data_IF_999584345852
#
_entry.id   IF_999584345852
#
_cell.length_a   1.000
_cell.length_b   1.000
_cell.length_c   1.000
_cell.angle_alpha   90.00
_cell.angle_beta   90.00
_cell.angle_gamma   90.00
#
_symmetry.space_group_name_H-M   'P 1'
#
loop_
_entity.id
_entity.type
_entity.pdbx_description
1 polymer ?
#
# COMPACT_ATOMS: atom_id res chain seq x y z
N UNK A 1 11.58 -4.65 2.42
CA UNK A 1 12.86 -3.39 2.24
C UNK A 1 12.62 -3.41 0.77
N UNK A 2 12.20 -4.56 -0.09
CA UNK A 2 13.05 -3.54 -1.86
C UNK A 2 11.43 -2.74 -2.27
N UNK A 3 10.60 -2.40 -1.36
CA UNK A 3 9.85 -1.46 -1.50
C UNK A 3 10.05 0.45 -0.87
N UNK A 4 10.95 0.15 -0.36
CA UNK A 4 11.24 1.80 -0.17
C UNK A 4 12.31 2.12 -0.86
N UNK A 5 12.70 1.95 -1.82
CA UNK A 5 13.78 2.19 -2.88
C UNK A 5 13.64 3.28 -3.74
N UNK A 6 14.32 4.59 -3.94
CA UNK A 6 15.43 5.17 -3.01
C UNK A 6 14.55 5.65 -1.39
N UNK A 7 15.21 5.06 -0.36
CA UNK A 7 14.92 5.53 1.02
C UNK A 7 15.70 6.78 1.34
N UNK A 8 14.35 7.80 2.24
CA UNK A 8 14.96 8.77 2.79
C UNK A 8 16.25 8.60 3.77
N UNK A 9 16.94 9.68 3.95
CA UNK A 9 18.54 9.32 4.58
C UNK A 9 18.69 11.48 4.80
N UNK A 10 18.45 11.44 6.30
CA UNK A 10 19.22 12.58 6.45
C UNK A 10 21.32 12.13 6.75
N UNK A 11 21.98 13.14 6.06
CA UNK A 11 23.15 13.22 6.57
C UNK A 11 23.79 13.15 7.95
N UNK A 12 24.35 12.73 8.30
CA UNK A 12 24.35 12.74 10.06
C UNK A 12 25.71 13.97 9.77
N UNK A 13 26.49 14.45 9.00
CA UNK A 13 27.30 15.35 9.21
C UNK A 13 26.66 16.73 8.85
N UNK A 14 25.94 16.90 7.86
CA UNK A 14 25.72 18.14 7.84
C UNK A 14 23.99 18.19 7.45
N UNK A 15 23.60 17.16 8.07
CA UNK A 15 22.08 17.41 8.16
C UNK A 15 20.61 17.00 7.13
N UNK A 16 21.50 17.50 5.79
CA UNK A 16 21.12 17.40 4.56
C UNK A 16 20.35 15.76 3.83
N UNK A 17 19.09 16.04 4.03
CA UNK A 17 18.28 15.40 3.48
C UNK A 17 18.01 14.92 2.02
N UNK A 18 18.27 13.63 1.69
CA UNK A 18 18.01 13.14 0.66
C UNK A 18 17.77 11.99 0.16
N UNK A 19 16.94 11.18 -0.77
CA UNK A 19 17.04 9.97 -1.19
C UNK A 19 18.14 8.60 -1.80
N UNK A 20 18.11 7.53 -1.13
CA UNK A 20 19.08 6.73 -1.50
C UNK A 20 19.13 5.44 -1.54
N UNK A 21 19.59 4.48 -2.80
CA UNK A 21 19.46 3.57 -3.07
C UNK A 21 19.78 2.52 -2.11
N UNK A 22 18.49 1.01 -1.66
CA UNK A 22 19.03 0.72 -0.21
C UNK A 22 20.16 -0.06 -0.84
N UNK A 23 20.56 -0.90 -1.43
CA UNK A 23 21.68 -1.42 -2.08
C UNK A 23 22.82 -1.11 -1.52
N UNK A 24 22.93 0.23 -2.31
CA UNK A 24 24.10 0.73 -1.79
C UNK A 24 24.92 1.56 -0.28
N UNK A 25 23.42 1.78 0.04
CA UNK A 25 22.97 2.95 1.62
C UNK A 25 23.58 1.39 2.56
N UNK A 26 22.86 0.31 1.69
CA UNK A 26 23.20 -0.99 3.58
C UNK A 26 24.92 -1.35 3.03
N UNK A 27 25.30 -1.04 1.89
CA UNK A 27 26.71 -1.56 1.61
C UNK A 27 27.99 -0.58 2.48
N UNK A 28 27.05 1.12 2.42
CA UNK A 28 28.11 1.78 3.01
C UNK A 28 28.64 2.41 1.75
N UNK A 29 28.27 2.51 0.96
CA UNK A 29 28.95 3.06 -0.65
C UNK A 29 28.34 4.33 -0.83
N UNK A 30 26.97 4.38 -0.17
CA UNK A 30 26.43 5.99 -0.98
C UNK A 30 27.28 6.82 -0.09
N UNK A 31 27.22 8.10 -0.87
CA UNK A 31 28.01 9.29 -0.11
C UNK A 31 27.00 10.83 -0.12
N UNK A 32 26.99 11.58 0.70
CA UNK A 32 25.95 12.73 1.01
C UNK A 32 25.88 13.27 -0.02
N UNK A 33 24.62 13.60 -0.51
CA UNK A 33 24.73 14.68 -1.88
C UNK A 33 25.72 16.26 -1.75
N UNK A 34 24.96 16.46 -0.25
CA UNK A 34 25.94 17.74 -0.21
C UNK A 34 27.29 17.70 0.22
N UNK A 35 27.90 17.07 1.28
CA UNK A 35 29.04 17.39 2.01
C UNK A 35 30.13 16.54 1.72
N UNK A 36 29.13 15.46 0.43
CA UNK A 36 29.83 13.81 -0.25
C UNK A 36 30.82 13.24 0.68
N UNK A 37 30.26 13.69 1.96
CA UNK A 37 30.97 12.08 3.00
C UNK A 37 30.16 10.66 3.06
N UNK A 38 30.81 9.76 3.20
CA UNK A 38 30.27 8.39 2.66
C UNK A 38 28.84 8.51 3.90
N UNK A 39 27.97 8.42 4.00
CA UNK A 39 26.68 7.98 5.05
C UNK A 39 27.00 6.74 5.69
N UNK A 40 27.05 7.01 6.86
CA UNK A 40 27.55 5.83 8.23
C UNK A 40 26.30 6.04 9.03
N UNK A 41 25.74 6.87 9.16
CA UNK A 41 24.76 7.18 9.94
C UNK A 41 23.40 8.02 9.09
N UNK A 42 22.52 6.95 9.83
CA UNK A 42 20.87 7.91 9.54
C UNK A 42 20.39 8.67 10.95
N UNK A 43 19.56 9.35 10.65
CA UNK A 43 19.27 10.67 11.72
C UNK A 43 18.48 9.45 12.89
N UNK A 44 18.94 9.87 14.58
CA UNK A 44 18.25 9.00 15.72
C UNK A 44 17.30 9.67 15.82
N UNK A 45 15.85 8.59 16.11
CA UNK A 45 15.03 9.51 17.17
C UNK A 45 15.63 9.65 18.64
N UNK A 46 15.05 10.75 19.51
CA UNK A 46 14.85 11.54 20.66
C UNK A 46 15.95 11.32 21.87
N UNK A 47 16.54 9.93 21.74
CA UNK A 47 17.37 9.19 22.70
C UNK A 47 18.99 9.05 22.29
N UNK A 48 19.77 9.80 22.90
CA UNK A 48 21.40 10.06 22.58
C UNK A 48 21.94 8.61 22.89
N UNK A 49 22.29 7.90 22.04
CA UNK A 49 23.59 6.75 21.97
C UNK A 49 23.50 6.40 20.49
N UNK A 50 24.60 6.51 19.96
CA UNK A 50 25.43 6.32 18.79
C UNK A 50 26.14 4.87 18.38
N UNK A 51 25.38 4.49 17.21
CA UNK A 51 25.71 2.57 16.98
C UNK A 51 24.61 2.68 15.75
N UNK A 52 25.64 2.40 14.15
CA UNK A 52 25.34 1.74 13.43
C UNK A 52 24.19 1.54 12.64
N UNK A 53 23.78 1.84 11.69
CA UNK A 53 22.60 1.53 10.48
C UNK A 53 22.07 -0.17 10.90
N UNK A 54 23.11 -0.94 11.07
CA UNK A 54 22.72 -2.37 11.41
C UNK A 54 22.38 -2.95 12.90
N UNK A 55 22.37 -2.15 13.74
CA UNK A 55 21.92 -2.28 14.84
C UNK A 55 20.48 -1.54 14.85
N UNK A 56 20.02 -0.51 14.37
CA UNK A 56 19.10 0.06 14.18
C UNK A 56 17.98 -0.41 13.44
N UNK A 57 18.17 -0.88 12.50
CA UNK A 57 17.23 -1.80 11.81
C UNK A 57 17.09 -3.70 11.94
N UNK A 58 17.92 -3.59 13.30
CA UNK A 58 17.80 -5.32 13.38
C UNK A 58 16.91 -5.88 14.05
N UNK A 59 16.06 -5.45 15.08
CA UNK A 59 15.07 -5.94 15.22
C UNK A 59 13.80 -6.23 14.06
N UNK A 60 13.53 -4.75 13.67
CA UNK A 60 12.89 -4.48 12.25
C UNK A 60 13.15 -5.59 11.02
N UNK A 61 14.45 -5.62 10.61
CA UNK A 61 14.83 -6.71 9.72
C UNK A 61 14.46 -7.93 10.18
N UNK A 62 14.65 -8.46 11.35
CA UNK A 62 14.39 -9.92 11.88
C UNK A 62 13.02 -9.98 11.87
N UNK A 63 11.83 -9.05 12.51
CA UNK A 63 10.69 -9.12 11.96
C UNK A 63 10.28 -9.22 10.54
N UNK A 64 10.84 -8.26 10.21
CA UNK A 64 10.66 -8.54 8.54
C UNK A 64 10.90 -9.65 7.60
N UNK A 65 12.20 -10.62 8.31
CA UNK A 65 12.40 -11.78 7.43
C UNK A 65 11.74 -13.09 8.25
N UNK A 66 11.33 -12.72 9.11
CA UNK A 66 10.72 -13.92 10.07
C UNK A 66 9.31 -14.17 9.41
N UNK A 67 8.20 -12.87 8.94
CA UNK A 67 7.28 -12.51 8.29
C UNK A 67 7.34 -13.21 7.19
N UNK A 68 8.45 -12.34 6.04
CA UNK A 68 8.40 -12.86 4.65
C UNK A 68 8.61 -14.82 5.11
N UNK A 69 9.54 -14.93 5.79
CA UNK A 69 9.73 -16.34 5.87
C UNK A 69 8.54 -17.50 5.86
N UNK A 70 7.63 -16.73 7.12
CA UNK A 70 6.27 -17.45 7.36
C UNK A 70 5.67 -17.10 6.52
N UNK A 71 5.27 -16.38 5.81
CA UNK A 71 3.83 -15.66 5.02
C UNK A 71 3.15 -14.91 6.03
N UNK A 72 3.63 -14.62 7.25
CA UNK A 72 2.74 -13.65 8.14
C UNK A 72 2.11 -12.25 7.80
N UNK A 73 1.05 -12.05 8.21
CA UNK A 73 0.17 -10.85 7.30
C UNK A 73 0.61 -9.93 8.90
N UNK A 74 1.11 -8.81 8.39
CA UNK A 74 1.62 -7.42 9.34
C UNK A 74 0.52 -7.20 9.97
N UNK A 75 -0.61 -7.15 9.64
CA UNK A 75 -2.06 -6.77 10.44
C UNK A 75 -2.17 -7.80 11.46
N UNK A 76 -1.74 -8.52 11.49
CA UNK A 76 -1.83 -10.14 12.78
C UNK A 76 -0.83 -9.52 14.15
N UNK A 77 0.50 -8.83 13.69
CA UNK A 77 1.01 -8.17 14.81
C UNK A 77 1.45 -6.97 14.40
N UNK A 78 0.83 -6.21 15.57
CA UNK A 78 0.29 -5.03 15.54
C UNK A 78 1.98 -4.18 16.24
N UNK A 79 2.58 -2.81 15.44
CA UNK A 79 3.90 -2.33 16.18
C UNK A 79 3.89 -1.97 17.29
N UNK A 80 2.71 -1.46 17.85
CA UNK A 80 2.67 -1.79 19.05
C UNK A 80 3.40 -2.82 20.07
N UNK A 81 3.55 -4.29 19.91
CA UNK A 81 3.80 -5.45 20.39
C UNK A 81 5.36 -6.00 19.84
N UNK A 82 5.86 -5.11 18.77
CA UNK A 82 6.92 -5.16 18.33
C UNK A 82 7.78 -3.85 18.41
N UNK A 83 8.23 -3.75 19.78
CA UNK A 83 9.22 -3.24 20.26
C UNK A 83 10.47 -3.20 20.70
N UNK A 84 11.48 -2.74 20.65
CA UNK A 84 12.98 -2.81 20.84
C UNK A 84 13.07 -3.69 22.24
N UNK A 85 11.70 -3.74 23.38
CA UNK A 85 11.63 -4.29 24.63
C UNK A 85 11.54 -5.50 24.53
N UNK A 86 10.31 -5.67 23.72
CA UNK A 86 9.99 -6.79 23.29
C UNK A 86 10.95 -8.18 23.55
N UNK A 87 10.57 -9.13 24.74
CA UNK A 87 11.53 -10.53 24.16
C UNK A 87 11.42 -11.39 23.51
N UNK A 88 12.52 -12.34 23.05
CA UNK A 88 12.90 -13.15 21.99
C UNK A 88 11.47 -14.16 22.35
N UNK A 89 11.12 -14.78 24.07
CA UNK A 89 9.94 -15.44 23.99
C UNK A 89 8.65 -15.07 23.48
N UNK A 90 8.57 -13.85 23.92
CA UNK A 90 7.39 -12.93 23.62
C UNK A 90 7.15 -12.85 21.58
N UNK A 91 8.21 -12.30 21.41
CA UNK A 91 8.47 -12.44 19.74
C UNK A 91 7.71 -13.61 19.08
N UNK A 92 8.43 -14.90 19.72
CA UNK A 92 8.35 -16.22 19.38
C UNK A 92 6.70 -16.28 19.62
N UNK A 93 5.61 -16.17 20.82
CA UNK A 93 4.65 -16.20 21.04
C UNK A 93 3.74 -15.12 19.81
N UNK A 94 4.01 -14.38 19.87
CA UNK A 94 3.17 -13.20 18.93
C UNK A 94 3.28 -13.84 17.49
N UNK A 95 4.57 -14.55 16.73
CA UNK A 95 4.68 -15.28 15.63
C UNK A 95 3.52 -16.79 15.63
N UNK A 96 3.46 -16.89 16.97
CA UNK A 96 3.04 -18.59 17.24
C UNK A 96 1.38 -18.15 16.88
N UNK A 97 1.15 -16.84 17.49
CA UNK A 97 0.02 -16.72 17.67
C UNK A 97 -0.67 -16.19 16.35
N UNK A 98 0.36 -15.39 15.56
CA UNK A 98 -0.29 -15.44 14.00
C UNK A 98 -0.23 -16.67 12.97
N UNK A 99 0.90 -17.42 13.51
CA UNK A 99 0.75 -18.91 12.34
C UNK A 99 1.56 -19.92 13.60
N UNK A 100 0.05 -20.89 14.40
CA UNK A 100 0.66 -21.96 15.16
C UNK A 100 1.36 -22.77 14.84
N UNK A 101 1.32 -23.22 13.40
CA UNK A 101 2.44 -23.98 13.07
C UNK A 101 3.80 -23.36 13.21
N UNK A 102 4.40 -22.30 13.07
CA UNK A 102 5.94 -22.08 13.60
C UNK A 102 6.05 -22.67 15.39
N UNK A 103 7.63 -23.48 15.31
CA UNK A 103 7.80 -23.78 16.31
C UNK A 103 8.73 -22.63 16.58
N UNK A 104 8.95 -22.68 18.12
CA UNK A 104 9.95 -21.98 18.50
C UNK A 104 11.87 -22.49 18.05
N UNK A 105 11.30 -23.45 17.46
CA UNK A 105 13.16 -23.86 17.16
C UNK A 105 13.23 -23.24 15.80
N UNK A 106 11.96 -23.13 14.51
CA UNK A 106 12.34 -22.65 13.51
C UNK A 106 12.42 -21.12 13.59
N UNK A 107 12.40 -20.54 14.54
CA UNK A 107 12.51 -19.24 15.26
C UNK A 107 14.21 -18.92 15.69
N UNK A 108 14.32 -19.69 16.17
CA UNK A 108 15.63 -19.36 17.31
C UNK A 108 16.78 -20.18 16.39
N UNK A 109 16.81 -20.97 15.06
CA UNK A 109 17.48 -21.30 13.97
C UNK A 109 18.11 -19.98 13.21
N UNK A 110 17.04 -19.04 13.03
CA UNK A 110 16.77 -18.11 12.17
C UNK A 110 18.87 -17.43 11.87
N UNK A 111 19.30 -16.99 10.95
CA UNK A 111 20.71 -17.05 10.70
C UNK A 111 21.41 -15.68 11.15
N UNK A 112 20.09 -14.79 11.12
CA UNK A 112 20.54 -13.32 12.19
C UNK A 112 20.47 -13.85 13.62
N UNK A 113 20.01 -15.04 14.07
CA UNK A 113 20.36 -14.96 15.48
C UNK A 113 21.88 -15.68 15.49
N UNK A 114 22.92 -16.17 14.40
CA UNK A 114 23.78 -17.24 14.86
C UNK A 114 24.71 -16.71 15.85
N UNK A 115 25.07 -15.06 15.66
CA UNK A 115 26.16 -14.77 16.57
C UNK A 115 25.68 -14.75 18.30
N UNK A 116 24.49 -14.18 18.42
CA UNK A 116 23.64 -14.20 19.74
C UNK A 116 23.44 -15.60 20.15
N UNK A 117 23.43 -17.11 19.66
CA UNK A 117 23.05 -18.34 20.00
C UNK A 117 25.18 -18.62 20.12
N UNK A 118 25.87 -18.40 19.44
CA UNK A 118 27.29 -18.40 19.63
C UNK A 118 27.69 -18.18 21.20
N UNK A 119 27.02 -17.38 21.70
CA UNK A 119 27.27 -16.37 22.75
C UNK A 119 26.90 -16.85 24.16
N UNK A 120 25.03 -17.26 23.89
CA UNK A 120 23.99 -17.39 25.06
C UNK A 120 23.43 -18.59 24.79
N UNK A 121 23.01 -19.68 25.95
CA UNK A 121 22.38 -20.46 25.86
C UNK A 121 21.03 -20.07 25.85
N UNK A 122 20.15 -21.65 25.48
CA UNK A 122 18.53 -20.67 24.81
C UNK A 122 17.62 -20.61 25.50
N UNK A 123 17.81 -20.83 27.19
CA UNK A 123 17.11 -19.85 28.07
C UNK A 123 17.75 -18.45 28.33
N UNK A 124 18.95 -18.36 28.20
CA UNK A 124 19.12 -16.70 27.83
C UNK A 124 18.57 -15.96 26.72
N UNK A 125 18.72 -16.86 25.79
CA UNK A 125 18.29 -15.92 24.89
C UNK A 125 16.68 -16.18 24.51
N UNK A 126 16.39 -16.61 25.12
CA UNK A 126 14.46 -16.43 24.76
C UNK A 126 13.71 -15.22 26.01
N UNK A 127 14.74 -15.13 26.86
CA UNK A 127 14.80 -13.70 28.05
C UNK A 127 15.22 -12.05 27.55
N UNK A 128 16.27 -12.62 26.40
CA UNK A 128 16.87 -11.57 25.86
C UNK A 128 15.83 -10.58 24.82
N UNK A 129 15.74 -9.15 24.82
CA UNK A 129 15.09 -7.87 24.65
C UNK A 129 15.69 -8.02 22.81
N UNK A 130 15.08 -7.98 21.61
CA UNK A 130 15.10 -7.75 20.42
C UNK A 130 16.48 -6.47 20.33
N UNK A 131 16.00 -5.55 20.93
CA UNK A 131 17.56 -4.82 20.95
C UNK A 131 18.92 -5.37 21.77
N UNK A 132 18.27 -6.11 23.03
CA UNK A 132 19.84 -6.34 23.37
C UNK A 132 20.32 -8.03 22.74
N UNK A 133 19.15 -8.32 21.51
CA UNK A 133 19.96 -9.39 20.92
C UNK A 133 20.80 -8.74 19.27
N UNK A 134 20.38 -7.66 19.24
CA UNK A 134 20.57 -6.47 18.02
C UNK A 134 22.10 -6.21 18.40
N UNK A 135 22.51 -6.04 19.91
CA UNK A 135 23.94 -5.80 20.58
C UNK A 135 24.89 -7.12 20.59
N UNK A 136 23.97 -7.87 20.66
CA UNK A 136 24.69 -9.12 20.60
C UNK A 136 25.34 -10.06 19.35
N UNK A 137 24.32 -9.84 18.23
CA UNK A 137 24.55 -10.07 17.52
C UNK A 137 25.91 -9.12 16.08
N UNK A 138 26.25 -8.18 17.02
CA UNK A 138 26.90 -7.09 16.43
C UNK A 138 27.89 -6.61 17.81
N UNK A 139 28.69 -8.08 18.24
CA UNK A 139 29.50 -7.68 19.63
C UNK A 139 30.38 -6.70 19.36
N UNK A 140 30.90 -6.46 18.54
CA UNK A 140 32.04 -5.70 17.94
C UNK A 140 31.94 -4.71 17.27
N UNK A 141 32.06 -3.25 17.77
CA UNK A 141 32.34 -1.93 17.40
C UNK A 141 32.88 -1.88 15.71
N UNK A 142 32.57 -2.04 15.30
CA UNK A 142 33.16 -1.77 13.98
C UNK A 142 34.19 -0.36 13.95
N UNK A 143 35.41 -0.97 14.37
CA UNK A 143 35.75 0.69 14.17
C UNK A 143 35.65 0.99 13.01
N UNK A 144 36.03 2.56 13.07
CA UNK A 144 35.36 3.49 11.63
C UNK A 144 36.66 3.01 10.76
N UNK A 145 35.84 2.67 10.09
CA UNK A 145 36.56 2.21 8.65
C UNK A 145 37.11 3.62 7.71
N UNK A 146 37.92 4.63 7.87
CA UNK A 146 38.20 5.19 7.18
C UNK A 146 38.83 5.06 5.59
N UNK A 147 38.98 3.77 5.62
CA UNK A 147 39.14 3.29 3.99
C UNK A 147 38.20 2.94 3.13
N UNK A 148 36.65 3.02 4.30
CA UNK A 148 35.84 2.98 3.36
C UNK A 148 35.31 4.40 2.13
N UNK A 149 35.79 4.13 1.39
CA UNK A 149 35.36 5.09 -0.21
C UNK A 149 33.90 5.43 -0.85
N UNK A 150 33.29 5.71 -0.86
CA UNK A 150 31.78 6.33 -1.31
C UNK A 150 32.04 5.37 -2.81
N UNK A 151 31.50 4.95 -3.27
CA UNK A 151 31.05 4.43 -4.66
C UNK A 151 30.99 5.88 -5.40
N UNK A 152 31.66 6.24 -6.44
CA UNK A 152 31.22 7.36 -6.75
C UNK A 152 30.32 7.59 -7.97
N UNK A 153 29.54 6.24 -8.30
CA UNK A 153 28.58 6.52 -9.02
C UNK A 153 27.59 5.77 -8.41
N UNK A 154 27.27 5.85 -7.24
CA UNK A 154 26.10 5.87 -6.41
C UNK A 154 26.19 7.07 -5.90
N UNK A 155 25.04 8.22 -6.38
CA UNK A 155 24.52 9.43 -5.55
C UNK A 155 22.99 9.58 -4.88
N UNK A 156 22.79 9.89 -3.87
CA UNK A 156 21.30 10.55 -3.37
C UNK A 156 20.91 11.17 -4.41
N UNK A 157 19.90 11.12 -4.95
CA UNK A 157 18.67 11.94 -5.10
C UNK A 157 18.31 12.98 -4.67
N UNK A 158 18.33 14.46 -4.85
CA UNK A 158 17.08 15.48 -4.45
C UNK A 158 15.93 15.49 -4.41
N UNK A 159 14.98 15.47 -3.20
CA UNK A 159 14.04 15.72 -3.56
C UNK A 159 12.99 16.55 -4.62
N UNK A 160 13.61 17.09 -5.32
CA UNK A 160 13.32 17.94 -6.19
C UNK A 160 13.04 17.54 -7.39
N UNK A 161 14.88 16.15 -7.86
CA UNK A 161 15.03 15.94 -8.99
C UNK A 161 14.26 14.85 -8.78
N UNK A 162 14.13 13.80 -7.98
CA UNK A 162 13.10 12.44 -7.69
C UNK A 162 11.65 13.07 -8.23
N UNK A 163 11.30 14.19 -7.53
CA UNK A 163 9.75 14.93 -8.02
C UNK A 163 9.92 15.08 -9.60
N UNK A 164 11.10 15.62 -10.67
CA UNK A 164 11.45 15.81 -11.68
C UNK A 164 11.15 14.62 -12.47
N UNK A 165 12.34 13.59 -12.12
CA UNK A 165 12.08 12.56 -12.75
C UNK A 165 10.75 11.38 -12.80
N UNK A 166 9.55 11.74 -11.39
CA UNK A 166 8.62 10.74 -11.70
C UNK A 166 7.60 12.08 -12.44
N UNK A 167 8.25 13.51 -12.81
CA UNK A 167 7.00 14.04 -13.73
C UNK A 167 7.25 14.03 -15.38
N UNK A 168 8.91 13.64 -15.18
CA UNK A 168 9.04 13.16 -16.53
C UNK A 168 8.98 11.79 -17.36
N UNK A 169 8.67 10.78 -16.37
CA UNK A 169 8.20 9.63 -16.83
C UNK A 169 6.99 9.60 -16.75
N UNK A 170 6.01 10.26 -16.26
CA UNK A 170 4.51 10.98 -16.74
C UNK A 170 4.71 11.07 -17.56
N UNK A 171 5.13 12.37 -17.98
CA UNK A 171 4.83 13.20 -19.74
C UNK A 171 5.38 12.11 -20.94
N UNK A 172 6.74 11.40 -20.70
CA UNK A 172 7.14 10.12 -21.36
C UNK A 172 6.12 9.10 -22.10
N UNK A 173 5.45 8.53 -20.84
CA UNK A 173 3.45 7.72 -20.90
C UNK A 173 2.92 8.48 -21.80
N UNK A 174 2.66 9.83 -20.95
CA UNK A 174 1.38 10.92 -21.67
C UNK A 174 1.65 10.74 -23.21
N UNK A 175 3.29 11.11 -23.47
CA UNK A 175 3.89 11.62 -24.82
C UNK A 175 3.39 9.85 -25.89
N UNK A 176 3.76 9.02 -25.16
CA UNK A 176 3.74 7.57 -26.06
C UNK A 176 2.17 7.28 -26.45
N UNK A 177 1.19 7.89 -25.19
CA UNK A 177 -0.37 7.48 -25.06
C UNK A 177 -0.66 8.50 -26.77
N UNK A 178 -0.02 9.97 -26.71
CA UNK A 178 -0.38 10.85 -27.81
C UNK A 178 0.06 10.91 -29.21
N UNK A 179 0.95 9.68 -29.49
CA UNK A 179 0.75 9.09 -30.87
C UNK A 179 0.18 8.18 -31.46
N UNK A 180 -0.71 7.42 -30.41
CA UNK A 180 -2.36 6.37 -30.73
C UNK A 180 -3.17 7.42 -30.82
N UNK A 181 -4.20 7.89 -32.41
CA UNK A 181 -5.04 8.67 -32.90
C UNK A 181 -5.90 8.11 -32.29
N UNK A 182 -7.01 9.23 -32.03
CA UNK A 182 -8.53 8.60 -31.39
C UNK A 182 -9.59 9.41 -32.05
N UNK A 183 -10.85 8.89 -32.57
CA UNK A 183 -11.50 9.02 -32.79
C UNK A 183 -12.81 10.55 -32.43
N UNK A 184 -12.69 11.22 -33.36
CA UNK A 184 -13.30 12.62 -32.94
C UNK A 184 -14.74 12.35 -32.41
N UNK A 185 -15.71 12.95 -31.24
CA UNK A 185 -16.63 12.74 -30.15
C UNK A 185 -17.92 13.55 -31.43
N UNK A 186 -19.60 12.81 -31.49
CA UNK A 186 -20.39 13.47 -31.35
C UNK A 186 -21.14 13.48 -30.14
N UNK A 187 -21.86 14.27 -29.48
CA UNK A 187 -22.61 15.01 -28.61
C UNK A 187 -23.77 14.10 -28.66
N UNK A 188 -24.08 12.87 -27.26
CA UNK A 188 -25.54 12.65 -26.98
C UNK A 188 -25.80 12.84 -25.61
N UNK A 189 -26.87 13.54 -25.93
CA UNK A 189 -27.76 13.59 -24.65
C UNK A 189 -28.29 12.22 -24.23
N UNK A 190 -28.43 12.08 -23.02
CA UNK A 190 -28.79 10.61 -22.41
C UNK A 190 -29.93 11.17 -21.45
N UNK A 191 -31.35 10.84 -21.68
CA UNK A 191 -32.60 10.44 -20.63
C UNK A 191 -32.73 9.00 -19.91
N UNK A 192 -32.52 9.49 -18.04
CA UNK A 192 -32.30 8.43 -17.10
C UNK A 192 -32.93 7.92 -17.10
N UNK A 193 -33.70 6.51 -17.35
CA UNK A 193 -34.82 5.78 -16.90
C UNK A 193 -34.62 5.31 -14.93
N UNK A 194 -36.05 5.36 -14.44
CA UNK A 194 -35.74 4.94 -12.76
C UNK A 194 -35.78 3.77 -13.04
N UNK A 195 -34.85 3.07 -11.78
CA UNK A 195 -34.55 1.45 -11.37
C UNK A 195 -35.75 1.43 -11.53
N UNK A 196 -35.61 -0.39 -11.06
CA UNK A 196 -36.51 -1.57 -10.81
C UNK A 196 -36.33 -1.71 -9.36
N UNK A 197 -36.54 -0.53 -8.06
CA UNK A 197 -35.55 -0.82 -6.74
C UNK A 197 -35.78 -2.55 -6.02
N UNK A 198 -36.48 -3.31 -7.01
CA UNK A 198 -36.60 -4.52 -6.13
C UNK A 198 -35.60 -5.82 -6.39
N UNK A 199 -34.23 -5.12 -7.17
CA UNK A 199 -33.80 -6.30 -7.36
C UNK A 199 -32.28 -6.26 -6.83
N UNK A 200 -32.00 -5.01 -6.04
CA UNK A 200 -30.67 -5.16 -5.41
C UNK A 200 -30.81 -4.38 -3.63
N UNK A 201 -32.07 -4.78 -3.22
CA UNK A 201 -32.67 -4.33 -1.90
C UNK A 201 -31.58 -5.09 -0.82
N UNK A 202 -30.86 -6.13 -1.06
CA UNK A 202 -30.59 -7.19 -0.62
C UNK A 202 -28.78 -6.85 -0.64
N UNK A 203 -28.33 -5.85 -1.65
CA UNK A 203 -27.08 -5.47 -1.76
C UNK A 203 -26.36 -5.19 -0.67
N UNK A 204 -26.67 -4.05 -0.33
CA UNK A 204 -26.16 -3.49 1.65
C UNK A 204 -26.04 -4.68 2.33
N UNK A 205 -25.07 -4.70 3.37
CA UNK A 205 -25.03 -5.16 4.73
C UNK A 205 -26.13 -4.70 5.28
N UNK A 206 -26.61 -5.69 6.56
CA UNK A 206 -27.61 -5.02 7.63
C UNK A 206 -27.30 -4.40 8.34
N UNK A 207 -27.49 -2.80 8.98
CA UNK A 207 -27.00 -2.15 9.88
C UNK A 207 -26.26 -2.64 10.76
N UNK A 208 -25.87 -3.01 11.53
CA UNK A 208 -25.35 -3.15 13.09
C UNK A 208 -25.59 -1.92 14.17
N UNK A 209 -26.19 -2.19 14.87
CA UNK A 209 -26.36 -0.93 15.91
C UNK A 209 -24.55 0.22 16.45
N UNK A 210 -23.62 -0.54 15.87
CA UNK A 210 -22.58 0.35 15.83
C UNK A 210 -21.89 1.15 14.26
N UNK A 211 -22.81 0.52 13.59
CA UNK A 211 -22.63 1.59 12.14
C UNK A 211 -23.83 2.73 11.78
N UNK A 212 -23.92 2.88 13.09
CA UNK A 212 -25.48 4.38 12.96
C UNK A 212 -24.91 5.40 12.67
N UNK A 213 -23.93 5.69 12.67
CA UNK A 213 -23.26 6.70 12.82
C UNK A 213 -22.73 7.98 11.55
N UNK A 214 -22.76 7.07 10.58
CA UNK A 214 -22.23 7.79 8.91
C UNK A 214 -23.10 6.94 7.87
N UNK A 215 -24.09 7.53 8.18
CA UNK A 215 -25.02 6.85 6.65
C UNK A 215 -25.61 8.07 6.44
N UNK A 216 -25.11 8.81 5.67
CA UNK A 216 -26.08 10.10 5.05
C UNK A 216 -27.58 9.51 4.65
N UNK A 217 -28.38 10.68 4.70
CA UNK A 217 -29.49 10.64 3.87
C UNK A 217 -29.68 9.77 2.97
N UNK A 218 -30.72 9.20 2.39
CA UNK A 218 -30.64 8.86 0.67
C UNK A 218 -31.07 10.09 -0.23
N UNK A 219 -29.43 10.24 -1.10
CA UNK A 219 -29.38 11.02 -2.00
C UNK A 219 -30.47 11.75 -2.82
N UNK A 220 -30.57 12.90 -2.69
CA UNK A 220 -32.08 13.37 -4.09
C UNK A 220 -31.50 13.52 -5.11
N UNK A 221 -32.68 13.07 -6.26
CA UNK A 221 -32.13 13.55 -7.46
C UNK A 221 -31.50 14.54 -7.93
N UNK A 222 -31.65 15.79 -7.35
CA UNK A 222 -30.80 17.20 -7.41
C UNK A 222 -29.46 17.25 -6.91
N UNK A 223 -29.14 16.31 -5.76
CA UNK A 223 -27.71 16.24 -5.35
C UNK A 223 -26.54 15.11 -5.97
N UNK A 224 -27.54 14.10 -6.62
CA UNK A 224 -26.93 13.53 -7.94
C UNK A 224 -26.77 14.08 -9.11
N UNK A 225 -27.80 14.82 -9.62
CA UNK A 225 -27.56 15.43 -10.86
C UNK A 225 -26.21 16.59 -10.41
N UNK A 226 -26.49 17.26 -9.73
CA UNK A 226 -25.14 18.57 -9.22
C UNK A 226 -24.02 17.80 -9.17
N UNK A 227 -23.56 16.17 -8.80
CA UNK A 227 -22.64 15.98 -8.44
C UNK A 227 -22.13 15.43 -9.90
N UNK A 228 -23.26 14.64 -10.97
CA UNK A 228 -23.22 14.10 -12.04
C UNK A 228 -22.41 15.16 -13.21
N UNK A 229 -22.98 16.38 -12.84
CA UNK A 229 -22.68 17.39 -13.80
C UNK A 229 -21.63 18.08 -13.59
N UNK A 230 -21.05 18.29 -12.40
CA UNK A 230 -19.65 18.13 -11.99
C UNK A 230 -18.43 17.22 -12.28
N UNK A 231 -18.78 16.01 -12.25
CA UNK A 231 -17.46 14.76 -12.26
C UNK A 231 -16.90 14.89 -13.15
N UNK A 232 -17.38 15.09 -14.79
CA UNK A 232 -16.91 15.37 -15.91
C UNK A 232 -16.81 13.97 -16.48
N UNK A 233 -17.57 12.91 -16.12
CA UNK A 233 -17.73 11.25 -16.28
C UNK A 233 -19.16 11.07 -16.33
N UNK A 234 -19.70 10.43 -17.45
CA UNK A 234 -20.74 9.29 -17.32
C UNK A 234 -20.51 8.17 -16.34
N UNK A 235 -21.43 8.04 -14.91
CA UNK A 235 -21.32 7.26 -14.23
C UNK A 235 -22.17 5.87 -14.87
N UNK A 236 -21.69 4.47 -15.23
CA UNK A 236 -22.41 3.38 -15.23
C UNK A 236 -23.97 3.47 -14.50
N UNK A 237 -25.09 3.17 -15.21
CA UNK A 237 -26.77 3.43 -14.77
C UNK A 237 -26.96 2.82 -13.78
N UNK A 238 -26.29 1.31 -13.32
CA UNK A 238 -26.40 0.89 -12.31
C UNK A 238 -25.55 1.45 -11.09
N UNK A 239 -24.49 2.12 -11.33
CA UNK A 239 -23.73 2.98 -10.00
C UNK A 239 -24.68 3.73 -9.69
N UNK A 240 -25.04 4.37 -10.43
CA UNK A 240 -26.46 5.56 -10.13
C UNK A 240 -27.97 4.92 -9.32
N UNK A 241 -27.72 3.96 -9.64
CA UNK A 241 -28.99 3.15 -8.72
C UNK A 241 -28.94 2.33 -7.83
N UNK A 242 -27.55 2.17 -7.36
CA UNK A 242 -27.07 1.54 -6.34
C UNK A 242 -26.63 2.41 -4.97
N UNK A 243 -25.96 4.14 -5.95
CA UNK A 243 -26.19 4.95 -4.72
C UNK A 243 -27.43 5.38 -3.97
N UNK A 244 -28.59 5.50 -5.01
CA UNK A 244 -30.12 6.23 -4.52
C UNK A 244 -30.30 5.05 -3.57
N UNK A 245 -30.35 3.60 -3.18
CA UNK A 245 -30.38 3.30 -2.23
C UNK A 245 -30.11 3.34 -0.99
N UNK A 246 -28.49 3.16 -1.22
CA UNK A 246 -27.81 3.42 -0.42
C UNK A 246 -26.36 4.26 -0.90
N UNK A 247 -26.12 5.92 -0.46
CA UNK A 247 -24.99 6.25 -0.77
C UNK A 247 -23.53 6.02 -0.04
N UNK A 248 -22.73 5.17 -0.81
CA UNK A 248 -21.36 4.63 -0.43
C UNK A 248 -21.71 3.61 0.62
N UNK A 249 -21.01 2.54 1.74
CA UNK A 249 -21.29 1.80 2.69
C UNK A 249 -20.83 0.32 1.80
N UNK A 250 -21.10 -0.68 3.19
CA UNK A 250 -20.58 -1.92 2.92
C UNK A 250 -21.38 -3.09 2.22
N UNK A 251 -20.97 -3.82 0.98
CA UNK A 251 -21.64 -4.38 -0.08
C UNK A 251 -21.89 -5.94 1.24
N UNK A 252 -22.78 -7.16 0.79
CA UNK A 252 -23.02 -8.38 1.16
C UNK A 252 -21.85 -9.09 0.40
N UNK A 253 -21.85 -8.70 -0.63
CA UNK A 253 -21.22 -9.68 -1.43
C UNK A 253 -19.89 -8.95 -1.98
N UNK A 254 -18.50 -8.95 -1.27
CA UNK A 254 -17.37 -8.49 -1.28
C UNK A 254 -16.03 -8.82 -2.50
N UNK A 255 -16.28 -10.47 -2.73
CA UNK A 255 -15.15 -11.07 -3.41
C UNK A 255 -15.26 -11.29 -4.62
N UNK A 256 -14.39 -11.45 -5.45
CA UNK A 256 -14.28 -11.55 -7.03
C UNK A 256 -13.39 -12.37 -7.57
N UNK A 257 -13.85 -13.42 -8.21
CA UNK A 257 -12.78 -14.70 -8.19
C UNK A 257 -12.82 -14.51 -10.17
N UNK A 258 -11.71 -14.43 -10.51
CA UNK A 258 -11.81 -14.12 -12.08
C UNK A 258 -11.17 -15.48 -13.24
N UNK A 259 -10.97 -16.41 -11.66
CA UNK A 259 -10.09 -17.79 -12.62
C UNK A 259 -10.52 -18.95 -12.05
N UNK A 260 -11.53 -19.76 -11.59
CA UNK A 260 -12.18 -20.70 -11.06
C UNK A 260 -10.86 -21.73 -10.65
N UNK A 261 -9.81 -21.69 -11.28
CA UNK A 261 -8.93 -22.90 -11.43
C UNK A 261 -8.05 -22.38 -10.46
N UNK A 262 -7.46 -20.44 -10.62
CA UNK A 262 -6.73 -19.78 -9.62
C UNK A 262 -7.48 -19.40 -8.22
N UNK A 263 -6.20 -19.12 -7.36
CA UNK A 263 -6.88 -18.95 -6.06
C UNK A 263 -6.81 -17.42 -5.90
N UNK A 264 -6.86 -16.65 -7.20
CA UNK A 264 -6.54 -15.29 -7.43
C UNK A 264 -7.89 -14.58 -6.77
N UNK A 265 -7.73 -13.96 -5.90
CA UNK A 265 -9.50 -13.38 -5.40
C UNK A 265 -9.07 -12.27 -5.76
N UNK A 266 -10.21 -11.24 -5.47
CA UNK A 266 -10.07 -9.38 -5.36
C UNK A 266 -11.23 -9.52 -4.48
N UNK A 267 -11.30 -8.73 -3.59
CA UNK A 267 -12.50 -8.52 -2.44
C UNK A 267 -11.95 -6.58 -2.86
N UNK A 268 -13.28 -6.39 -2.56
CA UNK A 268 -13.75 -4.78 -1.99
C UNK A 268 -14.15 -4.90 -0.39
N UNK A 269 -13.88 -3.93 0.12
CA UNK A 269 -14.68 -3.47 1.80
C UNK A 269 -15.72 -2.63 1.44
N UNK A 270 -15.69 -1.35 0.75
CA UNK A 270 -16.41 -0.31 0.85
C UNK A 270 -16.32 0.29 -0.68
N UNK A 271 -17.83 0.66 -0.72
CA UNK A 271 -18.01 1.69 -2.12
C UNK A 271 -18.13 3.33 -1.16
N UNK A 272 -17.38 4.27 -2.03
CA UNK A 272 -17.11 5.19 -2.13
C UNK A 272 -18.61 6.07 -2.23
N UNK A 273 -18.62 7.53 -1.13
CA UNK A 273 -19.79 8.25 -1.05
C UNK A 273 -20.27 8.81 -3.06
N UNK A 274 -21.05 9.17 -3.49
CA UNK A 274 -21.13 9.45 -4.69
C UNK A 274 -20.43 10.82 -4.40
N UNK A 275 -20.62 11.54 -3.82
CA UNK A 275 -20.32 13.44 -3.65
C UNK A 275 -18.78 13.31 -3.34
N UNK A 276 -18.22 12.00 -3.15
CA UNK A 276 -16.78 12.22 -2.74
C UNK A 276 -15.83 11.84 -3.74
N UNK A 277 -16.27 10.94 -4.40
CA UNK A 277 -15.67 10.20 -5.28
C UNK A 277 -14.63 10.92 -6.40
N UNK A 278 -14.91 12.43 -6.68
CA UNK A 278 -14.18 13.55 -7.41
C UNK A 278 -13.00 13.67 -6.42
N UNK A 279 -12.79 14.34 -5.37
CA UNK A 279 -12.12 14.59 -4.46
C UNK A 279 -11.53 13.06 -4.05
N UNK A 280 -11.70 12.35 -3.39
CA UNK A 280 -11.37 11.20 -3.13
C UNK A 280 -9.97 10.75 -4.36
N UNK A 281 -10.73 10.43 -5.79
CA UNK A 281 -10.05 10.19 -6.96
C UNK A 281 -8.60 11.08 -7.20
N UNK A 282 -9.07 12.20 -7.32
CA UNK A 282 -8.22 13.45 -7.02
C UNK A 282 -7.25 12.90 -6.15
N UNK A 283 -7.16 13.16 -4.56
CA UNK A 283 -6.39 12.52 -3.58
C UNK A 283 -5.47 11.61 -3.86
N UNK A 284 -5.79 10.58 -4.88
CA UNK A 284 -5.62 9.07 -4.80
C UNK A 284 -4.25 9.60 -5.81
N UNK A 285 -5.01 10.36 -6.86
CA UNK A 285 -3.54 10.24 -7.97
C UNK A 285 -2.87 11.46 -8.02
N UNK A 286 -3.27 12.68 -6.49
CA UNK A 286 -2.12 13.56 -6.75
C UNK A 286 -1.47 13.02 -5.27
N UNK A 287 -1.65 12.61 -4.61
CA UNK A 287 -0.82 12.74 -2.89
C UNK A 287 0.01 10.96 -3.09
N UNK A 288 -0.93 10.00 -3.76
CA UNK A 288 -0.96 8.51 -3.18
C UNK A 288 0.17 8.07 -5.04
N UNK A 289 -0.31 8.67 -5.77
CA UNK A 289 0.58 8.41 -7.17
C UNK A 289 -0.44 7.60 -7.97
N UNK A 290 -1.54 6.92 -7.78
CA UNK A 290 -2.21 6.02 -8.49
C UNK A 290 -2.96 6.89 -9.66
N UNK A 291 -3.27 6.33 -10.93
CA UNK A 291 -3.10 6.13 -12.92
C UNK A 291 -4.22 7.29 -13.05
N UNK A 292 -4.13 8.06 -13.69
CA UNK A 292 -5.74 8.58 -14.29
C UNK A 292 -5.91 8.23 -15.07
N UNK A 293 -6.68 6.96 -14.97
CA UNK A 293 -7.62 6.75 -15.53
C UNK A 293 -9.22 6.21 -15.66
N UNK A 294 -9.49 7.31 -14.45
CA UNK A 294 -10.73 7.55 -13.94
C UNK A 294 -11.54 7.67 -12.78
N UNK A 295 -12.12 7.52 -11.97
CA UNK A 295 -13.01 7.47 -10.64
C UNK A 295 -12.34 5.94 -10.03
N UNK A 296 -12.07 6.65 -9.06
CA UNK A 296 -11.98 5.14 -7.85
C UNK A 296 -13.05 5.21 -6.73
N UNK A 297 -13.76 3.70 -7.09
CA UNK A 297 -15.14 3.90 -5.98
C UNK A 297 -15.27 2.88 -5.15
N UNK A 298 -14.57 1.96 -5.13
CA UNK A 298 -14.54 1.37 -3.66
C UNK A 298 -12.65 0.79 -3.43
N UNK A 299 -12.89 1.04 -2.03
CA UNK A 299 -11.61 0.91 -1.31
C UNK A 299 -11.94 -0.88 -1.21
N UNK A 300 -10.55 -1.57 -1.28
CA UNK A 300 -10.26 -2.71 -0.57
C UNK A 300 -9.38 -2.89 0.41
N UNK A 301 -9.87 -4.47 1.04
CA UNK A 301 -9.50 -5.04 2.55
C UNK A 301 -7.52 -4.82 2.53
N UNK A 302 -6.78 -3.65 2.11
CA UNK A 302 -5.48 -3.42 2.18
C UNK A 302 -5.30 -1.77 2.58
N UNK A 303 -5.88 -1.34 3.38
CA UNK A 303 -5.82 -0.16 4.20
C UNK A 303 -5.56 1.27 2.92
N UNK A 304 -6.01 0.77 1.76
CA UNK A 304 -5.94 1.86 0.65
C UNK A 304 -4.76 1.16 -0.61
N UNK A 305 -3.89 0.49 0.20
CA UNK A 305 -3.52 -0.15 -1.20
C UNK A 305 -3.48 -0.61 -2.10
N UNK A 306 -4.81 -1.17 -2.35
CA UNK A 306 -5.58 -1.52 -3.38
C UNK A 306 -6.99 -0.86 -3.88
N UNK A 307 -7.19 -0.34 -4.67
CA UNK A 307 -8.35 0.36 -5.12
C UNK A 307 -8.96 -0.10 -6.47
N UNK A 308 -10.51 -0.67 -6.17
CA UNK A 308 -10.69 -0.97 -7.95
C UNK A 308 -11.62 0.86 -8.40
N UNK A 309 -11.65 0.68 -9.43
CA UNK A 309 -11.64 1.63 -10.39
C UNK A 309 -12.66 1.71 -11.27
N UNK A 310 -13.45 2.83 -11.81
CA UNK A 310 -14.23 2.83 -13.33
C UNK A 310 -12.99 3.70 -13.93
N UNK A 311 -12.19 1.93 -15.15
CA UNK A 311 -11.47 2.55 -16.02
C UNK A 311 -11.90 3.39 -17.18
N UNK A 312 -12.02 4.69 -17.45
CA UNK A 312 -12.36 5.78 -19.16
C UNK A 312 -11.23 5.55 -20.19
N UNK A 313 -10.23 4.76 -20.21
CA UNK A 313 -8.94 4.97 -20.52
C UNK A 313 -9.59 4.28 -22.01
N UNK A 314 -10.02 3.96 -22.50
CA UNK A 314 -10.11 3.46 -23.69
C UNK A 314 -11.45 3.73 -24.25
N UNK A 315 -12.72 4.04 -23.48
CA UNK A 315 -14.06 3.98 -23.99
C UNK A 315 -14.49 5.66 -23.82
N UNK A 316 -13.35 6.75 -22.73
CA UNK A 316 -13.28 7.67 -22.87
C UNK A 316 -14.36 8.37 -21.26
N UNK A 317 -14.56 9.75 -21.52
CA UNK A 317 -15.01 10.24 -20.07
C UNK A 317 -16.44 10.04 -19.72
N UNK A 318 -17.69 10.16 -21.31
CA UNK A 318 -18.31 9.35 -21.44
C UNK A 318 -18.57 7.79 -22.19
N UNK A 319 -17.93 7.17 -22.07
CA UNK A 319 -17.82 5.73 -22.27
C UNK A 319 -18.57 4.90 -21.07
N UNK A 320 -18.57 3.89 -21.72
CA UNK A 320 -18.67 2.78 -20.66
C UNK A 320 -17.69 2.23 -20.11
N UNK A 321 -17.46 2.49 -18.78
CA UNK A 321 -16.04 1.69 -18.22
C UNK A 321 -15.51 0.46 -17.94
N UNK A 322 -14.47 0.19 -18.45
CA UNK A 322 -14.27 -1.08 -17.11
C UNK A 322 -13.80 -1.11 -16.25
N UNK A 323 -14.31 -2.15 -14.97
CA UNK A 323 -14.24 -1.99 -13.78
C UNK A 323 -13.07 -2.74 -13.87
N UNK A 324 -11.76 -1.77 -12.80
CA UNK A 324 -10.08 -2.74 -12.91
C UNK A 324 -9.87 -2.67 -11.16
N UNK A 325 -9.10 -3.41 -11.22
CA UNK A 325 -8.37 -3.35 -9.84
C UNK A 325 -6.65 -2.74 -9.93
N UNK A 326 -6.44 -2.26 -8.86
CA UNK A 326 -5.16 -1.29 -9.54
C UNK A 326 -4.48 -1.42 -7.93
N UNK A 327 -3.30 -2.26 -8.17
CA UNK A 327 -2.36 -2.58 -6.95
C UNK A 327 -1.48 -1.88 -6.77
N UNK A 328 -1.09 -0.82 -5.77
CA UNK A 328 -0.42 0.21 -5.74
C UNK A 328 1.06 -0.38 -5.01
N UNK A 329 1.24 -1.44 -4.93
CA UNK A 329 2.43 -2.50 -4.79
C UNK A 329 3.44 -3.52 -5.36
N UNK A 330 2.00 -3.44 -6.42
CA UNK A 330 2.69 -4.00 -7.59
C UNK A 330 2.99 -3.25 -9.15
N UNK A 331 3.36 -1.68 -8.58
CA UNK A 331 3.65 -0.63 -9.62
C UNK A 331 2.32 -0.18 -10.33
N UNK A 332 1.42 0.01 -9.47
CA UNK A 332 -0.08 0.09 -9.60
C UNK A 332 -0.64 -0.66 -10.99
N UNK A 333 -0.25 -2.18 -11.19
CA UNK A 333 -0.38 -3.02 -12.38
C UNK A 333 -2.03 -3.11 -11.75
N UNK A 334 -2.99 -2.68 -12.70
CA UNK A 334 -4.03 -2.69 -13.40
C UNK A 334 -4.78 -4.04 -14.10
N UNK A 335 -5.65 -4.75 -13.41
CA UNK A 335 -6.09 -5.74 -13.48
C UNK A 335 -7.82 -5.91 -14.10
N UNK A 336 -8.04 -6.11 -15.02
CA UNK A 336 -9.46 -5.71 -15.61
C UNK A 336 -10.80 -6.96 -14.71
N UNK A 337 -11.56 -6.34 -13.56
CA UNK A 337 -12.44 -7.00 -13.05
C UNK A 337 -13.49 -7.75 -13.94
N UNK A 338 -14.24 -6.75 -14.70
CA UNK A 338 -15.03 -6.75 -15.42
C UNK A 338 -15.01 -6.00 -16.32
N UNK A 339 -16.08 -6.03 -17.83
CA UNK A 339 -16.04 -5.35 -18.64
C UNK A 339 -16.74 -4.28 -18.70
N UNK A 340 -17.61 -4.32 -17.94
CA UNK A 340 -18.48 -2.80 -17.61
C UNK A 340 -19.23 -3.14 -15.75
N UNK A 341 -19.74 -2.55 -15.20
CA UNK A 341 -19.90 -1.67 -14.18
C UNK A 341 -21.10 -3.50 -13.79
N UNK A 342 -22.20 -3.74 -14.68
CA UNK A 342 -23.57 -4.55 -14.02
C UNK A 342 -22.71 -5.72 -13.92
N UNK A 343 -21.99 -6.15 -15.25
CA UNK A 343 -20.91 -7.60 -14.69
C UNK A 343 -19.97 -7.64 -13.44
N UNK A 344 -19.57 -6.49 -13.42
CA UNK A 344 -18.59 -6.42 -12.05
C UNK A 344 -19.73 -6.61 -10.87
N UNK A 345 -20.36 -6.32 -10.17
CA UNK A 345 -21.67 -6.60 -9.67
C UNK A 345 -22.01 -8.03 -9.37
N UNK A 346 -22.45 -8.95 -10.97
CA UNK A 346 -23.32 -9.92 -10.88
C UNK A 346 -21.60 -10.89 -10.47
N UNK A 347 -20.46 -10.50 -10.66
CA UNK A 347 -19.31 -11.24 -9.95
C UNK A 347 -19.33 -11.20 -8.70
N UNK A 348 -19.69 -10.04 -7.79
CA UNK A 348 -19.68 -10.49 -6.76
C UNK A 348 -19.99 -11.38 -5.79
N UNK A 349 -19.30 -12.49 -5.38
CA UNK A 349 -19.82 -13.42 -4.07
C UNK A 349 -19.86 -12.97 -2.90
N UNK A 350 -20.46 -13.78 -2.14
CA UNK A 350 -20.47 -13.53 -0.33
C UNK A 350 -18.83 -14.48 0.20
N UNK A 351 -18.41 -13.47 0.69
CA UNK A 351 -17.09 -14.18 1.51
C UNK A 351 -17.42 -14.95 2.67
N UNK A 352 -17.31 -15.93 2.67
CA UNK A 352 -17.62 -16.97 3.94
C UNK A 352 -16.32 -16.65 4.93
N UNK A 353 -15.27 -16.53 4.52
CA UNK A 353 -14.40 -16.49 5.59
C UNK A 353 -14.19 -15.19 6.34
#
# INVERSE_FOLDING_TARGET
MQYMNPYPVKCEFCQHLAYYPLTPLKAEKAACTACKKVLRQTPRDLRRSSRKHGIEIWPTALIFEVMLQFDIDYDLVSDDELNEETTLSTFIELMQRADPSISARDLLTFDMLDTARSTCDEEQLLTLKLKELSLLSHPKEPLPDNNSLADPNVKGIEKSELQTMYKQRRKARQTQEKLTPRPSAEESTVEVKAPNANKYSNFWQKQSEENHADIDKPLTNDEIQNTLNNLGYTLPTLYIQLMKIQNGGYPQNTLIQLDEEKRTNYSISEFIKLGSIAGESEYMRNEWGYPYIGLYICNCPSAGHQLVALDYTECGPMGEPTVVHVDQENDFKITILATNFELFISKLQYDED
#
